data_IF_842027608082
#
_entry.id   IF_842027608082
#
_cell.length_a   1.000
_cell.length_b   1.000
_cell.length_c   1.000
_cell.angle_alpha   90.00
_cell.angle_beta   90.00
_cell.angle_gamma   90.00
#
_symmetry.space_group_name_H-M   'P 1'
#
loop_
_entity.id
_entity.type
_entity.pdbx_description
1 polymer ?
#
# COMPACT_ATOMS: atom_id res chain seq x y z
N UNK A 1 4.66 -19.52 6.07
CA UNK A 1 4.54 -18.34 5.68
C UNK A 1 3.97 -16.78 5.88
N UNK A 2 4.30 -15.80 5.49
CA UNK A 2 3.38 -14.36 5.86
C UNK A 2 1.84 -14.96 5.66
N UNK A 3 0.83 -14.14 6.93
CA UNK A 3 -0.40 -14.59 6.60
C UNK A 3 -1.09 -13.64 5.44
N UNK A 4 -2.19 -13.81 4.53
CA UNK A 4 -2.58 -12.72 3.55
C UNK A 4 -3.83 -12.03 5.06
N UNK A 5 -3.82 -12.35 5.96
CA UNK A 5 -4.37 -11.74 6.95
C UNK A 5 -3.99 -10.91 8.23
N UNK A 6 -3.74 -9.74 8.43
CA UNK A 6 -2.85 -9.29 9.05
C UNK A 6 -3.84 -7.88 9.58
N UNK A 7 -3.36 -7.14 10.88
CA UNK A 7 -3.74 -6.13 11.32
C UNK A 7 -2.72 -4.98 11.36
N UNK A 8 -2.83 -3.66 10.99
CA UNK A 8 -2.75 -2.41 10.94
C UNK A 8 -2.80 -1.30 11.72
N UNK A 9 -2.10 -0.23 12.67
CA UNK A 9 -2.38 0.35 12.93
C UNK A 9 -2.05 1.93 12.53
N UNK A 10 -2.76 2.60 12.17
CA UNK A 10 -2.82 4.06 12.18
C UNK A 10 -2.03 5.17 12.85
N UNK A 11 -1.03 5.73 12.82
CA UNK A 11 -0.19 6.59 13.55
C UNK A 11 0.33 7.72 13.43
N UNK A 12 -0.36 8.55 14.25
CA UNK A 12 0.47 10.38 14.19
C UNK A 12 -0.57 11.08 13.07
N UNK A 13 -1.56 10.50 12.21
CA UNK A 13 -2.36 10.62 11.22
C UNK A 13 -3.86 11.33 11.21
N UNK A 14 -4.31 12.18 11.19
CA UNK A 14 -5.92 12.53 10.84
C UNK A 14 -6.65 12.13 10.05
N UNK A 15 -8.14 11.98 10.88
CA UNK A 15 -9.16 11.15 9.92
C UNK A 15 -9.05 11.14 8.60
N UNK A 16 -8.89 12.01 7.35
CA UNK A 16 -8.79 11.99 6.21
C UNK A 16 -7.73 11.13 5.47
N UNK A 17 -6.71 11.02 6.17
CA UNK A 17 -5.40 10.08 5.88
C UNK A 17 -5.98 8.30 6.31
N UNK A 18 -6.84 8.31 7.50
CA UNK A 18 -7.11 7.28 7.72
C UNK A 18 -8.06 6.50 6.84
N UNK A 19 -8.99 7.47 6.15
CA UNK A 19 -9.85 7.51 5.05
C UNK A 19 -9.24 6.84 3.79
N UNK A 20 -8.05 7.39 3.08
CA UNK A 20 -7.46 6.57 2.57
C UNK A 20 -6.43 5.14 2.53
N UNK A 21 -6.08 4.99 3.90
CA UNK A 21 -5.81 4.04 4.60
C UNK A 21 -6.84 3.16 4.33
N UNK A 22 -7.58 3.07 5.10
CA UNK A 22 -9.31 2.29 5.39
C UNK A 22 -9.50 2.23 3.16
N UNK A 23 -9.24 2.92 2.42
CA UNK A 23 -9.82 2.60 1.10
C UNK A 23 -8.43 1.42 1.22
N UNK A 24 -7.34 1.67 0.94
CA UNK A 24 -6.28 1.16 0.37
C UNK A 24 -6.12 -0.52 0.81
N UNK A 25 -6.63 -0.30 2.45
CA UNK A 25 -7.27 -2.02 2.90
C UNK A 25 -8.31 -2.27 2.01
N UNK A 26 -9.62 -1.34 1.84
CA UNK A 26 -10.35 -2.02 1.14
C UNK A 26 -10.34 -2.55 -0.27
N UNK A 27 -9.54 -2.22 -1.06
CA UNK A 27 -9.35 -2.20 -2.31
C UNK A 27 -8.50 -4.04 -2.32
N UNK A 28 -7.14 -4.20 -1.76
CA UNK A 28 -7.05 -5.53 -1.06
C UNK A 28 -8.04 -6.67 -0.37
N UNK A 29 -8.86 -6.12 0.54
CA UNK A 29 -9.93 -7.11 0.78
C UNK A 29 -11.16 -7.25 -0.04
N UNK A 30 -11.27 -6.99 -0.73
CA UNK A 30 -12.47 -6.89 -1.79
C UNK A 30 -11.65 -7.44 -3.06
N UNK A 31 -10.33 -7.16 -3.13
CA UNK A 31 -9.45 -7.75 -4.76
C UNK A 31 -10.08 -9.45 -5.14
N UNK A 32 -10.76 -10.18 -4.06
CA UNK A 32 -11.04 -11.90 -4.36
C UNK A 32 -9.42 -12.36 -4.21
N UNK A 33 -9.19 -11.96 -3.92
CA UNK A 33 -7.39 -13.03 -3.18
C UNK A 33 -7.56 -13.65 -2.18
N UNK A 34 -8.35 -13.40 -0.97
CA UNK A 34 -8.58 -13.87 0.43
C UNK A 34 -7.71 -13.30 1.46
N UNK A 35 -7.08 -11.82 0.69
CA UNK A 35 -6.39 -10.60 1.98
C UNK A 35 -7.84 -10.38 2.99
N UNK A 36 -7.13 -10.05 4.32
CA UNK A 36 -7.90 -9.65 5.42
C UNK A 36 -7.12 -8.76 6.32
N UNK A 37 -6.86 -7.38 5.50
CA UNK A 37 -6.26 -6.51 6.33
C UNK A 37 -7.03 -5.73 7.58
N UNK A 38 -7.21 -5.54 8.73
CA UNK A 38 -7.58 -5.03 9.60
C UNK A 38 -7.25 -3.96 9.89
N UNK A 39 -8.11 -2.61 10.36
CA UNK A 39 -7.56 -1.55 11.25
C UNK A 39 -7.46 -2.19 12.98
N UNK A 40 -6.44 -2.16 13.78
CA UNK A 40 -6.27 -2.19 15.15
C UNK A 40 -5.21 -1.33 15.85
N UNK A 41 -5.53 -0.91 16.91
CA UNK A 41 -4.84 0.04 17.45
C UNK A 41 -3.51 -0.38 18.09
N UNK A 42 -3.83 -1.77 18.75
CA UNK A 42 -2.95 -2.47 19.13
C UNK A 42 -1.49 -3.08 18.47
N UNK A 43 -2.10 -3.05 16.77
CA UNK A 43 -1.39 -3.67 15.90
C UNK A 43 0.38 -3.37 16.14
N UNK A 44 1.22 -4.22 15.67
CA UNK A 44 2.61 -4.22 15.69
C UNK A 44 3.17 -3.34 14.50
N UNK A 45 2.36 -3.86 12.98
CA UNK A 45 2.38 -3.23 11.75
C UNK A 45 1.75 -2.01 11.76
N UNK A 46 2.29 -0.63 11.05
CA UNK A 46 2.36 0.44 10.95
C UNK A 46 1.96 1.28 9.62
N UNK A 47 1.13 2.24 9.81
CA UNK A 47 0.76 3.34 8.64
C UNK A 47 1.09 4.90 9.00
N UNK A 48 1.32 5.26 8.76
CA UNK A 48 1.91 6.86 8.98
C UNK A 48 2.10 7.26 7.48
N UNK A 49 1.94 8.59 7.80
CA UNK A 49 2.25 9.82 6.55
C UNK A 49 2.39 11.38 6.94
N UNK A 50 3.23 11.69 6.31
CA UNK A 50 4.07 13.32 6.68
C UNK A 50 4.68 13.87 5.78
N UNK A 51 5.52 14.64 6.17
CA UNK A 51 6.32 15.50 5.14
C UNK A 51 7.92 14.90 5.01
N UNK A 52 8.26 14.23 4.66
CA UNK A 52 9.19 13.65 4.57
C UNK A 52 10.44 14.44 3.23
N UNK A 53 11.80 14.32 3.61
CA UNK A 53 12.37 15.05 2.83
C UNK A 53 13.38 14.02 1.67
N UNK A 54 13.01 12.51 1.58
CA UNK A 54 13.02 11.60 0.86
C UNK A 54 11.98 11.80 -0.22
N UNK A 55 12.72 11.31 -1.64
CA UNK A 55 11.99 11.06 -2.97
C UNK A 55 11.25 10.24 -2.90
N UNK A 56 10.77 9.07 -2.30
CA UNK A 56 9.51 8.47 -2.59
C UNK A 56 8.53 9.03 -2.00
N UNK A 57 7.14 8.36 -2.86
CA UNK A 57 5.98 8.52 -2.18
C UNK A 57 5.24 7.56 -1.44
N UNK A 58 5.53 6.73 -1.23
CA UNK A 58 5.39 5.63 -0.17
C UNK A 58 6.73 4.99 -0.32
N UNK A 59 6.79 4.24 1.38
CA UNK A 59 8.31 3.40 1.98
C UNK A 59 6.89 2.04 2.43
N UNK A 60 7.45 0.97 1.83
CA UNK A 60 7.19 0.06 3.22
C UNK A 60 8.44 -0.77 3.69
N UNK A 61 8.74 -0.49 4.89
CA UNK A 61 10.03 -0.64 5.44
C UNK A 61 9.55 -2.47 6.52
N UNK A 62 10.10 -3.37 6.06
CA UNK A 62 9.94 -4.51 7.15
C UNK A 62 10.79 -4.68 7.92
N UNK A 63 10.33 -5.24 9.15
CA UNK A 63 11.57 -5.71 9.61
C UNK A 63 10.88 -7.08 10.55
N UNK A 64 12.46 -7.56 11.14
CA UNK A 64 12.50 -9.00 11.95
C UNK A 64 12.47 -10.05 10.72
N UNK A 65 12.21 -11.58 10.68
CA UNK A 65 12.60 -12.69 10.15
C UNK A 65 11.41 -13.05 9.31
N UNK A 66 10.77 -13.78 8.06
CA UNK A 66 9.32 -13.86 7.37
C UNK A 66 8.79 -14.31 8.37
N UNK A 67 8.97 -15.29 9.52
CA UNK A 67 8.02 -15.67 10.70
C UNK A 67 7.58 -14.88 11.72
N UNK A 68 8.61 -13.65 12.20
CA UNK A 68 7.91 -12.82 12.97
C UNK A 68 8.48 -11.31 12.76
N UNK A 69 7.55 -11.54 11.16
CA UNK A 69 7.85 -10.27 10.24
C UNK A 69 6.65 -8.73 11.03
N UNK A 70 7.20 -7.49 11.03
CA UNK A 70 6.77 -6.58 11.29
C UNK A 70 6.99 -5.30 10.05
N UNK A 71 5.68 -4.33 10.09
CA UNK A 71 6.26 -3.81 8.67
C UNK A 71 6.02 -2.29 9.21
N UNK A 72 6.66 -1.06 8.89
CA UNK A 72 6.06 0.12 8.96
C UNK A 72 5.58 0.67 7.12
N UNK A 73 4.79 1.14 6.95
CA UNK A 73 4.46 1.94 5.69
C UNK A 73 4.41 3.49 6.16
N UNK A 74 5.06 3.97 5.32
CA UNK A 74 5.21 5.85 5.76
C UNK A 74 4.92 5.95 4.15
N UNK A 75 3.42 6.91 4.04
CA UNK A 75 3.69 7.85 2.81
C UNK A 75 3.86 9.37 3.01
N UNK A 76 4.58 10.02 1.72
CA UNK A 76 5.02 10.89 1.74
C UNK A 76 3.98 12.44 1.20
N UNK A 77 3.60 13.00 1.69
CA UNK A 77 2.48 14.22 1.58
C UNK A 77 3.30 15.08 1.01
N UNK A 78 4.64 15.77 1.27
CA UNK A 78 5.08 16.34 0.46
C UNK A 78 5.01 16.13 -1.04
N UNK A 79 6.15 15.16 -1.29
CA UNK A 79 6.40 14.32 -2.49
C UNK A 79 5.28 14.44 -3.37
N UNK A 80 4.19 13.63 -3.03
CA UNK A 80 2.72 13.25 -3.25
C UNK A 80 2.23 14.72 -4.08
N UNK A 81 1.90 15.66 -2.88
CA UNK A 81 1.81 17.17 -3.05
C UNK A 81 2.53 17.92 -4.21
N UNK A 82 3.33 17.85 -4.13
CA UNK A 82 4.58 18.84 -5.21
C UNK A 82 4.40 18.58 -6.50
N UNK A 83 4.32 16.40 -6.95
CA UNK A 83 4.61 16.11 -8.03
C UNK A 83 2.83 15.72 -8.88
N UNK A 84 1.52 16.30 -7.68
CA UNK A 84 0.13 15.75 -8.13
C UNK A 84 -0.52 17.57 -8.83
N UNK A 85 0.43 18.07 -8.98
CA UNK A 85 0.35 19.84 -8.73
C UNK A 85 -0.86 20.50 -7.89
N UNK A 86 -0.99 20.58 -6.97
CA UNK A 86 -1.95 21.07 -6.39
C UNK A 86 -2.77 20.16 -6.46
N UNK A 87 -4.10 19.09 -5.62
CA UNK A 87 -4.97 19.09 -5.57
C UNK A 87 -6.38 17.91 -6.45
N UNK A 88 -6.17 18.54 -7.97
CA UNK A 88 -6.92 17.16 -8.86
C UNK A 88 -6.61 16.47 -8.76
N UNK A 89 -5.12 15.38 -8.21
CA UNK A 89 -5.16 14.16 -8.34
C UNK A 89 -4.23 13.59 -7.50
N UNK A 90 -4.69 14.00 -5.86
CA UNK A 90 -3.73 14.38 -5.20
C UNK A 90 -4.43 13.15 -3.99
N UNK A 91 -5.43 13.09 -4.16
CA UNK A 91 -6.04 11.91 -3.39
C UNK A 91 -6.34 10.49 -4.05
N UNK A 92 -5.99 10.46 -5.08
CA UNK A 92 -6.11 9.64 -6.07
C UNK A 92 -4.73 8.88 -5.97
N UNK A 93 -3.30 9.69 -5.99
CA UNK A 93 -1.92 9.40 -5.71
C UNK A 93 -1.87 8.35 -4.34
N UNK A 94 -2.58 9.42 -3.46
CA UNK A 94 -2.40 9.17 -2.08
C UNK A 94 -2.79 7.47 -2.08
N UNK A 95 -4.22 7.34 -2.42
CA UNK A 95 -5.02 6.21 -2.54
C UNK A 95 -3.97 5.03 -3.59
N UNK A 96 -3.61 5.37 -4.57
CA UNK A 96 -2.56 4.35 -5.39
C UNK A 96 -1.15 4.30 -4.38
N UNK A 97 -0.70 4.93 -4.17
CA UNK A 97 0.42 4.65 -3.14
C UNK A 97 -0.17 3.46 -1.94
N UNK A 98 -1.17 4.36 -1.37
CA UNK A 98 -1.60 2.96 0.13
C UNK A 98 -1.34 2.00 -0.43
N UNK A 99 -2.36 1.62 -1.29
CA UNK A 99 -2.64 0.53 -1.93
C UNK A 99 -1.56 -0.23 -2.15
N UNK A 100 -0.48 0.19 -3.05
CA UNK A 100 1.09 -0.75 -3.63
C UNK A 100 1.55 -0.81 -2.03
N UNK A 101 1.88 -0.02 -1.07
CA UNK A 101 2.72 0.10 -0.41
C UNK A 101 2.02 -1.33 0.90
N UNK A 102 0.31 -1.39 0.77
CA UNK A 102 -0.26 -2.72 1.45
C UNK A 102 0.31 -3.96 0.02
N UNK A 103 0.64 -3.86 -0.99
CA UNK A 103 0.84 -4.82 -1.89
C UNK A 103 2.48 -5.82 -1.40
N UNK A 104 2.58 -4.91 -0.82
CA UNK A 104 4.09 -5.59 -0.67
C UNK A 104 4.22 -6.45 1.01
N UNK A 105 3.10 -5.49 1.84
CA UNK A 105 2.67 -6.52 2.53
C UNK A 105 1.78 -7.46 2.49
N UNK A 106 1.36 -7.67 1.29
CA UNK A 106 1.37 -8.76 0.73
C UNK A 106 2.03 -9.49 -0.49
N UNK A 107 3.23 -9.36 -0.31
CA UNK A 107 4.62 -10.25 -0.55
C UNK A 107 4.64 -10.14 -1.93
N UNK A 108 4.27 -8.92 -2.82
CA UNK A 108 4.33 -8.57 -4.39
C UNK A 108 5.86 -7.58 -4.24
N UNK A 109 6.08 -7.64 -5.47
CA UNK A 109 7.71 -7.46 -5.87
C UNK A 109 6.86 -6.06 -6.03
N UNK A 110 8.38 -5.12 -6.15
CA UNK A 110 8.11 -3.96 -6.42
C UNK A 110 8.60 -3.81 -8.19
N UNK A 111 8.02 -2.74 -9.23
CA UNK A 111 8.42 -3.20 -10.45
C UNK A 111 8.44 -4.21 -10.51
N UNK A 112 7.26 -5.36 -11.18
CA UNK A 112 7.27 -6.74 -11.58
C UNK A 112 8.02 -6.81 -12.48
N UNK A 113 9.05 -7.65 -13.41
CA UNK A 113 8.89 -7.81 -14.98
C UNK A 113 7.44 -8.21 -15.16
N UNK A 114 6.73 -7.52 -16.56
CA UNK A 114 5.99 -8.12 -17.06
C UNK A 114 5.19 -7.02 -17.69
N UNK A 115 4.65 -7.56 -19.22
CA UNK A 115 3.84 -6.41 -19.85
C UNK A 115 2.73 -5.90 -18.96
N UNK A 116 2.23 -7.06 -18.14
CA UNK A 116 0.15 -6.35 -17.83
C UNK A 116 0.56 -5.42 -17.12
N UNK A 117 -0.79 -4.86 -16.37
CA UNK A 117 -0.87 -3.75 -16.24
C UNK A 117 -0.57 -4.05 -14.78
N UNK A 118 -0.09 -3.18 -13.61
CA UNK A 118 0.34 -3.66 -12.33
C UNK A 118 0.52 -2.62 -11.15
N UNK A 119 -0.80 -2.77 -10.19
CA UNK A 119 -0.50 -1.62 -9.22
C UNK A 119 0.78 -1.75 -9.22
N UNK A 120 1.76 -2.62 -8.96
CA UNK A 120 2.88 -2.82 -8.20
C UNK A 120 4.36 -1.69 -9.16
N UNK A 121 3.42 -1.66 -10.62
CA UNK A 121 4.55 -0.86 -11.66
C UNK A 121 4.97 0.68 -10.81
N UNK A 122 6.01 1.05 -11.33
CA UNK A 122 6.62 2.36 -10.84
C UNK A 122 5.98 3.35 -12.08
N UNK A 123 5.91 3.43 -12.75
CA UNK A 123 5.42 3.86 -14.34
C UNK A 123 3.77 3.34 -14.38
N UNK A 124 3.10 2.94 -13.30
CA UNK A 124 1.26 3.06 -13.57
C UNK A 124 0.82 4.29 -13.24
N UNK A 125 0.13 4.70 -14.03
CA UNK A 125 -0.53 5.65 -13.65
C UNK A 125 -1.55 5.82 -12.68
N UNK A 126 -1.27 6.37 -11.47
CA UNK A 126 -1.23 6.91 -10.38
C UNK A 126 -2.98 7.58 -10.14
N UNK A 127 -3.17 7.71 -11.04
CA UNK A 127 -4.81 8.35 -11.15
C UNK A 127 -5.97 7.53 -12.02
N UNK A 128 -5.66 6.31 -12.32
CA UNK A 128 -5.92 5.74 -12.64
C UNK A 128 -6.11 4.38 -12.34
N UNK A 129 -5.26 4.02 -12.19
CA UNK A 129 -4.76 2.32 -11.16
C UNK A 129 -4.63 2.99 -9.32
N UNK A 130 -5.72 2.78 -8.97
CA UNK A 130 -5.72 2.63 -7.74
C UNK A 130 -6.21 1.48 -6.72
N UNK A 131 -6.14 0.24 -7.66
CA UNK A 131 -6.89 -1.13 -7.24
C UNK A 131 -5.28 -2.21 -7.63
N UNK A 132 -5.70 -3.68 -6.96
CA UNK A 132 -5.04 -4.45 -7.26
C UNK A 132 -5.33 -5.00 -9.22
N UNK A 133 -4.63 -5.03 -9.44
CA UNK A 133 -4.89 -5.32 -11.11
C UNK A 133 -4.99 -6.79 -11.32
N UNK A 134 -5.70 -7.31 -12.28
CA UNK A 134 -5.25 -8.86 -12.78
C UNK A 134 -4.11 -9.67 -12.39
N UNK A 135 -2.79 -9.59 -12.59
CA UNK A 135 -2.02 -9.36 -12.27
C UNK A 135 -0.97 -9.52 -10.70
N UNK A 136 -1.57 -8.24 -10.05
CA UNK A 136 -1.39 -8.40 -9.27
C UNK A 136 -2.25 -9.32 -8.20
N UNK A 137 -3.08 -9.32 -8.41
CA UNK A 137 -4.41 -10.69 -7.56
C UNK A 137 -3.69 -12.13 -8.15
N UNK A 138 -3.32 -12.75 -9.58
CA UNK A 138 -2.99 -13.52 -9.57
C UNK A 138 -1.66 -13.58 -8.74
N UNK A 139 -0.50 -12.97 -8.10
CA UNK A 139 0.14 -13.13 -7.90
C UNK A 139 0.26 -13.59 -6.53
N UNK A 140 -0.46 -12.21 -5.88
CA UNK A 140 -0.88 -12.83 -4.34
C UNK A 140 -1.55 -14.10 -4.65
N UNK A 141 -2.42 -14.45 -5.04
CA UNK A 141 -2.71 -16.07 -4.88
C UNK A 141 -1.69 -17.08 -5.49
N UNK A 142 -1.47 -17.05 -6.45
CA UNK A 142 0.13 -17.96 -6.38
C UNK A 142 1.03 -17.76 -5.36
N UNK A 143 1.55 -16.88 -4.75
CA UNK A 143 2.25 -16.85 -3.29
C UNK A 143 2.25 -17.27 -2.11
N UNK A 144 1.36 -17.54 -1.64
CA UNK A 144 0.13 -17.78 -0.78
C UNK A 144 -1.01 -19.49 -1.18
N UNK A 145 -0.84 -19.90 -2.26
CA UNK A 145 -1.22 -21.26 -2.59
C UNK A 145 -0.22 -22.36 -2.16
#
# INVERSE_FOLDING_TARGET
MPKRSFSVKTVGINSEWVKYFDTARGNWNNAGVGASIKRKSSAKPSFTAGNYNQSWYGLYAPSGSRPNRSFQIKVNAKTLWRDTGNIPKYDKWVRSTSTHELGHALSLADNPNTSKASLMKHSRDRSKIQKPQPYDKSEVKRIYR
#
